data_IF_869476028614
#
_entry.id   IF_869476028614
#
_cell.length_a   1.000
_cell.length_b   1.000
_cell.length_c   1.000
_cell.angle_alpha   90.00
_cell.angle_beta   90.00
_cell.angle_gamma   90.00
#
_symmetry.space_group_name_H-M   'P 1'
#
loop_
_entity.id
_entity.type
_entity.pdbx_description
1 polymer ?
#
# COMPACT_ATOMS: atom_id res chain seq x y z
N UNK A 1 -25.86 1.04 68.20
CA UNK A 1 -25.49 1.74 67.14
C UNK A 1 -25.24 1.14 66.19
N UNK A 2 -25.10 0.95 64.73
CA UNK A 2 -24.43 0.35 63.79
C UNK A 2 -25.23 -1.58 63.48
N UNK A 3 -26.16 -1.49 62.77
CA UNK A 3 -26.66 -1.80 61.66
C UNK A 3 -25.34 -3.13 60.39
N UNK A 4 -26.20 -3.87 60.52
CA UNK A 4 -26.95 -4.52 59.41
C UNK A 4 -25.31 -5.30 58.86
N UNK A 5 -25.67 -6.95 58.20
CA UNK A 5 -26.74 -7.71 57.40
C UNK A 5 -25.70 -8.82 56.85
N UNK A 6 -27.41 -9.93 57.28
CA UNK A 6 -27.39 -10.77 55.96
C UNK A 6 -26.88 -11.83 55.31
N UNK A 7 -27.21 -13.05 55.46
CA UNK A 7 -27.29 -14.08 54.83
C UNK A 7 -27.45 -14.62 53.31
N UNK A 8 -26.61 -14.87 52.53
CA UNK A 8 -26.91 -15.89 51.03
C UNK A 8 -26.32 -15.20 49.96
N UNK A 9 -26.69 -15.93 48.68
CA UNK A 9 -25.79 -15.54 47.63
C UNK A 9 -26.30 -15.76 46.33
N UNK A 10 -25.38 -15.94 45.54
CA UNK A 10 -25.59 -15.88 43.76
C UNK A 10 -25.16 -14.26 43.03
N UNK A 11 -24.23 -13.99 42.20
CA UNK A 11 -23.94 -14.34 40.98
C UNK A 11 -23.16 -14.72 39.98
N UNK A 12 -22.82 -15.46 39.05
CA UNK A 12 -22.10 -16.01 38.02
C UNK A 12 -21.64 -14.35 37.44
N UNK A 13 -20.68 -14.45 36.90
CA UNK A 13 -20.01 -13.41 36.25
C UNK A 13 -18.78 -12.66 36.70
N UNK A 14 -17.68 -12.90 36.60
CA UNK A 14 -17.22 -12.84 34.64
C UNK A 14 -15.98 -13.44 34.31
N UNK A 15 -16.09 -14.74 33.32
CA UNK A 15 -14.75 -15.38 32.53
C UNK A 15 -14.17 -13.70 32.36
N UNK A 16 -13.05 -13.56 32.91
CA UNK A 16 -12.12 -12.76 31.91
C UNK A 16 -11.63 -13.00 30.31
N UNK A 17 -12.69 -12.65 30.03
CA UNK A 17 -11.98 -13.11 28.36
C UNK A 17 -10.46 -12.98 27.77
N UNK A 18 -9.60 -13.02 28.41
CA UNK A 18 -8.13 -13.19 27.63
C UNK A 18 -8.74 -13.66 26.48
N UNK A 19 -8.91 -12.24 25.60
CA UNK A 19 -9.31 -12.84 23.83
C UNK A 19 -8.18 -13.25 23.75
N UNK A 20 -7.57 -14.70 23.55
CA UNK A 20 -6.43 -15.53 22.67
C UNK A 20 -6.49 -14.97 21.63
N UNK A 21 -5.35 -13.86 21.12
CA UNK A 21 -4.75 -13.48 20.06
C UNK A 21 -4.03 -14.28 19.34
N UNK A 22 -4.99 -15.49 18.98
CA UNK A 22 -4.99 -16.16 17.86
C UNK A 22 -3.96 -15.38 16.40
N UNK A 23 -3.06 -15.68 16.13
CA UNK A 23 -1.68 -14.99 15.59
C UNK A 23 -1.35 -13.13 16.24
N UNK A 24 -0.55 -12.67 16.72
CA UNK A 24 0.22 -11.13 16.53
C UNK A 24 0.34 -10.68 15.23
N UNK A 25 0.48 -11.49 13.71
CA UNK A 25 0.44 -11.35 12.30
C UNK A 25 -0.61 -10.43 12.10
N UNK A 26 -1.91 -11.27 12.24
CA UNK A 26 -3.59 -11.01 11.55
C UNK A 26 -3.65 -9.48 11.45
N UNK A 27 -3.48 -8.72 12.64
CA UNK A 27 -3.66 -7.35 12.76
C UNK A 27 -2.62 -6.68 11.78
N UNK A 28 -1.51 -6.84 11.16
CA UNK A 28 -1.40 -6.49 9.96
C UNK A 28 -1.35 -5.96 9.02
N UNK A 29 -2.34 -7.28 8.53
CA UNK A 29 -2.23 -8.10 7.27
C UNK A 29 -3.47 -7.21 6.32
N UNK A 30 -3.78 -6.20 6.73
CA UNK A 30 -4.40 -5.21 6.33
C UNK A 30 -4.56 -3.78 6.20
N UNK A 31 -3.46 -2.98 7.05
CA UNK A 31 -2.81 -2.00 6.46
C UNK A 31 -3.47 -1.48 4.80
N UNK A 32 -4.43 -0.31 4.72
CA UNK A 32 -4.71 -0.06 3.65
C UNK A 32 -3.00 0.53 2.42
N UNK A 33 -2.69 0.12 1.32
CA UNK A 33 -1.84 0.40 0.79
C UNK A 33 -1.77 1.58 0.30
N UNK A 34 -2.56 2.56 0.36
CA UNK A 34 -2.45 3.84 0.44
C UNK A 34 -2.00 4.71 1.34
N UNK A 35 -2.08 4.40 2.57
CA UNK A 35 -1.20 4.78 3.76
C UNK A 35 -0.07 4.64 3.85
N UNK A 36 0.69 4.49 2.95
CA UNK A 36 2.20 4.51 2.19
C UNK A 36 2.23 5.57 1.35
N UNK A 37 1.53 6.05 0.43
CA UNK A 37 1.50 7.14 -0.34
C UNK A 37 1.15 8.65 0.67
N UNK A 38 2.17 9.59 -0.16
CA UNK A 38 2.37 10.74 0.27
C UNK A 38 1.32 11.30 -0.83
N UNK A 39 0.16 12.33 0.03
CA UNK A 39 -0.44 13.04 -1.30
C UNK A 39 0.62 14.11 -1.34
N UNK A 40 0.55 14.73 -1.98
CA UNK A 40 1.72 15.86 -2.34
C UNK A 40 0.98 17.10 -2.83
N UNK A 41 -0.23 17.16 -3.31
CA UNK A 41 -1.27 18.08 -3.61
C UNK A 41 -1.79 18.89 -2.36
N UNK A 42 -1.90 18.34 -1.32
CA UNK A 42 -1.92 19.03 0.12
C UNK A 42 -0.63 19.21 1.20
N UNK A 43 0.56 18.76 0.40
CA UNK A 43 1.61 18.50 1.69
C UNK A 43 1.67 20.23 1.57
N UNK A 44 2.73 21.09 2.32
CA UNK A 44 2.95 22.68 2.74
C UNK A 44 4.51 22.46 1.66
N UNK A 45 4.48 23.80 1.24
CA UNK A 45 5.69 23.73 0.36
C UNK A 45 7.19 23.57 1.41
N UNK A 46 7.04 23.78 2.55
CA UNK A 46 8.49 23.32 3.25
C UNK A 46 8.35 22.19 3.39
N UNK A 47 7.43 21.12 3.21
CA UNK A 47 7.58 19.59 4.01
C UNK A 47 8.02 19.20 2.58
N UNK A 48 7.24 19.69 0.97
CA UNK A 48 7.60 19.05 -0.02
C UNK A 48 8.55 18.91 -0.38
N UNK A 49 9.48 20.26 -0.13
CA UNK A 49 11.04 20.38 -0.22
C UNK A 49 11.78 20.10 0.18
N UNK A 50 11.36 19.85 1.53
CA UNK A 50 12.60 18.39 2.37
C UNK A 50 12.47 16.81 2.00
N UNK A 51 11.25 16.15 1.66
CA UNK A 51 11.24 15.04 1.42
C UNK A 51 11.51 15.09 0.09
N UNK A 52 11.56 15.69 -1.16
CA UNK A 52 12.50 16.08 -2.46
C UNK A 52 14.09 16.14 -2.04
N UNK A 53 14.47 16.82 -1.01
CA UNK A 53 15.71 17.05 -1.13
C UNK A 53 16.23 15.93 -0.30
N UNK A 54 15.65 15.20 0.54
CA UNK A 54 16.06 14.13 0.74
C UNK A 54 16.09 12.71 0.40
N UNK A 55 15.31 12.95 -0.60
CA UNK A 55 15.95 11.51 -1.61
C UNK A 55 16.53 11.56 -3.16
N UNK A 56 17.04 12.96 -3.32
CA UNK A 56 18.18 13.10 -4.30
C UNK A 56 19.14 12.90 -3.52
N UNK A 57 20.01 11.82 -3.88
CA UNK A 57 21.07 11.81 -3.62
C UNK A 57 21.90 12.14 -4.15
N UNK A 58 21.72 12.39 -6.08
CA UNK A 58 22.49 12.66 -6.75
C UNK A 58 23.09 14.61 -6.56
N UNK A 59 23.77 15.50 -6.57
CA UNK A 59 24.22 16.58 -6.23
C UNK A 59 23.82 17.50 -7.18
N UNK A 60 24.35 16.70 -8.34
CA UNK A 60 23.93 17.62 -9.43
C UNK A 60 22.41 17.76 -10.13
N UNK A 61 21.56 16.88 -9.85
CA UNK A 61 20.45 16.54 -9.72
C UNK A 61 19.72 17.44 -9.28
N UNK A 62 19.68 17.28 -7.31
CA UNK A 62 19.36 18.10 -5.94
C UNK A 62 19.38 19.50 -6.21
N UNK A 63 21.00 20.40 -6.74
CA UNK A 63 20.86 21.43 -7.13
C UNK A 63 20.44 22.05 -8.38
N UNK A 64 20.01 21.30 -9.78
CA UNK A 64 19.05 21.60 -10.81
C UNK A 64 18.06 21.59 -10.39
N UNK A 65 17.19 20.90 -9.25
CA UNK A 65 15.93 21.31 -8.83
C UNK A 65 15.46 22.25 -7.73
N UNK A 66 16.74 22.17 -7.13
CA UNK A 66 16.12 23.62 -6.12
C UNK A 66 16.69 24.93 -6.98
N UNK A 67 17.55 25.09 -8.01
CA UNK A 67 17.45 26.00 -8.67
C UNK A 67 16.37 26.25 -9.44
N UNK A 68 15.53 25.46 -10.29
CA UNK A 68 14.14 25.11 -10.65
C UNK A 68 12.86 25.77 -9.60
N UNK A 69 13.04 25.14 -8.64
CA UNK A 69 12.27 25.29 -7.44
C UNK A 69 11.87 26.90 -6.60
N UNK A 70 13.24 27.52 -7.34
CA UNK A 70 13.18 29.23 -6.85
C UNK A 70 12.00 29.70 -7.48
N UNK A 71 11.61 29.43 -8.29
CA UNK A 71 10.26 29.86 -9.05
C UNK A 71 8.96 29.16 -8.79
N UNK A 72 8.47 30.03 -8.28
CA UNK A 72 6.85 29.22 -6.95
C UNK A 72 6.12 28.97 -8.44
N UNK A 73 6.24 29.02 -9.71
CA UNK A 73 5.10 28.61 -11.10
C UNK A 73 5.83 27.42 -11.19
N UNK A 74 6.88 27.32 -11.53
CA UNK A 74 7.71 26.08 -11.34
C UNK A 74 7.48 24.97 -10.27
N UNK A 75 7.67 25.42 -9.19
CA UNK A 75 7.84 24.60 -7.82
C UNK A 75 6.12 24.27 -7.84
N UNK A 76 5.29 24.89 -8.08
CA UNK A 76 3.49 24.21 -8.44
C UNK A 76 3.64 23.25 -9.54
N UNK A 77 4.26 23.37 -10.59
CA UNK A 77 4.03 22.74 -11.44
C UNK A 77 5.14 21.45 -11.55
N UNK A 78 6.22 21.54 -10.75
CA UNK A 78 7.22 20.01 -10.13
C UNK A 78 6.01 19.11 -9.37
N UNK A 79 5.39 19.54 -8.37
CA UNK A 79 4.92 19.18 -7.18
C UNK A 79 3.28 18.45 -7.82
N UNK A 80 2.76 18.96 -8.97
CA UNK A 80 1.63 18.18 -9.66
C UNK A 80 2.13 17.63 -10.37
N UNK A 81 3.48 17.51 -11.07
CA UNK A 81 4.16 16.24 -11.54
C UNK A 81 4.27 15.32 -10.57
N UNK A 82 5.29 15.69 -9.86
CA UNK A 82 5.43 14.16 -8.83
C UNK A 82 4.06 13.97 -8.22
N UNK A 83 2.97 14.22 -8.11
CA UNK A 83 1.44 13.52 -7.57
C UNK A 83 0.76 12.73 -8.58
N UNK A 84 1.00 13.50 -10.10
CA UNK A 84 0.67 12.81 -11.32
C UNK A 84 1.34 11.22 -11.48
N UNK A 85 3.00 11.35 -11.23
CA UNK A 85 3.40 10.19 -11.31
C UNK A 85 3.19 8.96 -9.64
N UNK A 86 3.25 9.82 -8.92
CA UNK A 86 2.71 9.32 -7.78
C UNK A 86 1.66 7.90 -8.00
N UNK A 87 0.78 8.72 -8.60
CA UNK A 87 -0.86 7.86 -9.15
C UNK A 87 -0.45 6.90 -9.76
N UNK A 88 0.57 7.38 -10.94
CA UNK A 88 0.68 6.55 -12.39
C UNK A 88 1.76 5.30 -11.28
N UNK A 89 2.65 5.22 -10.55
CA UNK A 89 3.34 4.30 -10.09
C UNK A 89 2.65 3.12 -9.25
N UNK A 90 1.94 3.92 -8.44
CA UNK A 90 0.59 3.24 -7.42
C UNK A 90 -0.06 2.63 -8.84
N UNK A 91 -0.77 3.25 -9.52
CA UNK A 91 -1.55 2.00 -10.27
C UNK A 91 -0.78 0.92 -10.83
N UNK A 92 0.43 1.12 -11.21
CA UNK A 92 1.04 0.16 -11.80
C UNK A 92 1.71 -1.09 -10.88
N UNK A 93 2.00 -0.69 -9.44
CA UNK A 93 2.39 -1.50 -8.66
C UNK A 93 0.87 -2.51 -8.11
N UNK A 94 -0.46 -1.69 -8.01
CA UNK A 94 -1.26 -2.45 -7.71
C UNK A 94 -2.03 -3.75 -9.00
N UNK A 95 -1.67 -3.34 -9.81
CA UNK A 95 -1.84 -4.16 -11.35
C UNK A 95 -0.75 -4.85 -10.99
N UNK A 96 0.03 -4.51 -11.03
CA UNK A 96 1.09 -6.17 -11.05
C UNK A 96 1.33 -6.97 -9.96
N UNK A 97 0.52 -6.23 -8.66
CA UNK A 97 0.47 -7.35 -7.27
C UNK A 97 -0.70 -8.45 -7.84
N UNK A 98 -1.74 -7.56 -8.26
CA UNK A 98 -3.25 -8.57 -8.53
C UNK A 98 -3.48 -9.64 -9.69
N UNK A 99 -2.17 -8.91 -10.51
CA UNK A 99 -1.58 -9.88 -11.68
C UNK A 99 -0.86 -11.23 -10.86
N UNK A 100 0.29 -10.85 -10.35
CA UNK A 100 1.04 -11.97 -9.60
C UNK A 100 0.06 -12.84 -8.99
N UNK A 101 -1.25 -12.34 -8.17
CA UNK A 101 -2.15 -13.32 -7.36
C UNK A 101 -3.06 -13.89 -8.19
N UNK A 102 -3.08 -13.55 -9.62
CA UNK A 102 -4.35 -14.36 -10.75
C UNK A 102 -3.04 -15.19 -10.95
N UNK A 103 -1.83 -14.97 -11.70
CA UNK A 103 -1.01 -16.14 -11.60
C UNK A 103 -0.68 -16.84 -10.59
N UNK A 104 -0.70 -16.90 -9.66
CA UNK A 104 -0.77 -17.82 -8.73
C UNK A 104 -1.83 -18.44 -8.41
N UNK A 105 -2.95 -18.33 -8.66
CA UNK A 105 -3.79 -19.19 -8.66
C UNK A 105 -4.09 -20.01 -10.12
N UNK A 106 -3.36 -19.68 -11.00
CA UNK A 106 -3.85 -20.15 -12.50
C UNK A 106 -2.17 -21.30 -12.60
N UNK A 107 -1.22 -21.15 -11.93
CA UNK A 107 -0.04 -22.06 -12.33
C UNK A 107 0.29 -22.86 -11.02
N UNK A 108 -0.05 -22.56 -9.71
CA UNK A 108 -0.13 -22.81 -8.53
C UNK A 108 -1.23 -23.36 -8.17
N UNK A 109 -2.17 -23.09 -8.31
CA UNK A 109 -4.15 -23.58 -7.85
C UNK A 109 -4.36 -22.66 -6.71
N UNK A 110 -3.81 -21.80 -6.02
CA UNK A 110 -3.84 -20.76 -4.78
C UNK A 110 -4.96 -20.02 -5.24
N UNK A 111 -6.15 -20.26 -5.09
CA UNK A 111 -7.35 -19.41 -5.71
C UNK A 111 -7.69 -19.34 -4.14
N UNK A 112 -8.82 -18.97 -3.65
CA UNK A 112 -9.30 -18.61 -2.29
C UNK A 112 -9.63 -19.79 -1.54
N UNK A 113 -8.95 -20.16 -0.46
CA UNK A 113 -9.46 -21.49 0.71
C UNK A 113 -10.14 -20.62 1.56
N UNK A 114 -10.69 -21.79 2.19
CA UNK A 114 -11.41 -21.62 3.62
C UNK A 114 -11.60 -22.75 4.08
N UNK A 115 -11.15 -22.67 5.95
CA UNK A 115 -11.28 -23.94 6.90
C UNK A 115 -12.42 -23.61 7.42
N UNK A 116 -12.80 -24.35 8.37
CA UNK A 116 -13.38 -24.06 9.46
C UNK A 116 -12.77 -23.44 10.40
N UNK A 117 -12.96 -22.79 11.38
CA UNK A 117 -13.01 -21.71 12.78
C UNK A 117 -11.88 -22.53 13.37
N UNK A 118 -12.62 -23.99 13.36
CA UNK A 118 -12.22 -25.19 14.56
C UNK A 118 -10.59 -25.88 13.80
N UNK A 119 -11.02 -25.32 12.70
CA UNK A 119 -9.42 -26.14 12.32
C UNK A 119 -8.58 -25.25 12.38
N UNK A 120 -8.95 -24.08 11.79
CA UNK A 120 -8.43 -22.59 12.04
C UNK A 120 -7.14 -22.70 13.27
N UNK A 121 -8.06 -23.05 14.50
CA UNK A 121 -7.86 -22.80 15.95
C UNK A 121 -6.67 -23.80 16.28
N UNK A 122 -7.22 -24.76 15.87
CA UNK A 122 -6.98 -26.47 16.44
C UNK A 122 -4.81 -26.24 16.09
N UNK A 123 -4.77 -25.73 14.31
CA UNK A 123 -3.88 -25.91 13.96
C UNK A 123 -2.82 -24.55 13.55
N UNK A 124 -3.48 -23.53 14.10
CA UNK A 124 -3.17 -21.94 14.00
C UNK A 124 -2.58 -21.81 12.90
N UNK A 125 -4.05 -21.64 12.01
CA UNK A 125 -3.57 -21.16 10.72
C UNK A 125 -4.38 -19.97 10.36
N UNK A 126 -3.97 -19.58 9.27
CA UNK A 126 -5.61 -18.66 8.56
C UNK A 126 -7.02 -19.02 8.30
N UNK A 127 -7.76 -19.07 8.67
CA UNK A 127 -9.68 -19.63 8.06
C UNK A 127 -9.34 -19.45 7.05
N UNK A 128 -9.15 -17.86 6.34
CA UNK A 128 -9.38 -18.12 5.18
C UNK A 128 -7.95 -17.85 3.80
N UNK A 129 -7.54 -18.26 2.90
CA UNK A 129 -6.56 -17.77 2.33
C UNK A 129 -6.92 -16.86 0.59
N UNK A 130 -6.32 -16.25 0.27
CA UNK A 130 -6.36 -15.64 -1.41
C UNK A 130 -7.05 -14.83 -1.67
N UNK A 131 -7.88 -14.77 -2.51
CA UNK A 131 -8.59 -13.64 -3.73
C UNK A 131 -9.58 -14.52 -4.46
N UNK A 132 -11.20 -14.70 -4.46
CA UNK A 132 -11.56 -15.00 -5.49
C UNK A 132 -11.00 -14.63 -7.03
N UNK A 133 -11.29 -15.52 -8.05
CA UNK A 133 -10.86 -15.28 -9.61
C UNK A 133 -11.61 -13.77 -9.98
N UNK A 134 -13.12 -13.78 -10.14
CA UNK A 134 -13.87 -12.76 -10.60
C UNK A 134 -13.35 -11.32 -9.79
N UNK A 135 -12.79 -11.28 -8.46
CA UNK A 135 -12.41 -10.23 -7.85
C UNK A 135 -10.96 -9.79 -8.43
N UNK A 136 -10.28 -10.94 -8.21
CA UNK A 136 -8.77 -10.12 -9.16
C UNK A 136 -8.81 -9.62 -10.59
N UNK A 137 -9.72 -10.19 -11.41
CA UNK A 137 -9.84 -9.72 -12.48
C UNK A 137 -10.55 -8.47 -12.47
N UNK A 138 -11.71 -8.22 -11.77
CA UNK A 138 -12.41 -6.89 -11.65
C UNK A 138 -10.86 -5.82 -10.90
N UNK A 139 -10.28 -5.92 -10.58
CA UNK A 139 -8.81 -5.44 -9.61
C UNK A 139 -8.20 -5.04 -10.55
N UNK A 140 -7.48 -5.79 -11.49
CA UNK A 140 -6.89 -5.77 -12.77
C UNK A 140 -7.20 -4.79 -13.64
N UNK A 141 -8.62 -4.83 -13.86
CA UNK A 141 -9.16 -4.45 -15.09
C UNK A 141 -9.36 -2.80 -14.53
N UNK A 142 -9.80 -2.63 -12.97
CA UNK A 142 -9.72 -0.98 -12.41
C UNK A 142 -8.60 -0.76 -12.70
N UNK A 143 -7.54 -1.23 -12.01
CA UNK A 143 -5.98 -0.65 -12.06
C UNK A 143 -5.51 -0.32 -13.56
N UNK A 144 -5.74 -1.17 -14.42
CA UNK A 144 -5.77 -1.08 -15.88
C UNK A 144 -6.09 0.67 -16.78
N UNK A 145 -7.45 0.23 -16.04
CA UNK A 145 -7.95 1.76 -16.37
C UNK A 145 -7.24 3.02 -15.70
N UNK A 146 -6.98 2.70 -14.90
CA UNK A 146 -6.54 3.53 -14.06
C UNK A 146 -4.96 4.45 -14.46
N UNK A 147 -4.13 3.27 -14.95
CA UNK A 147 -2.96 3.29 -15.87
C UNK A 147 -2.44 4.41 -16.90
N UNK A 148 -4.19 3.64 -18.23
CA UNK A 148 -4.40 4.32 -19.08
C UNK A 148 -4.60 5.76 -18.61
N UNK A 149 -6.09 6.42 -17.83
CA UNK A 149 -5.95 7.49 -17.72
C UNK A 149 -4.86 8.48 -16.85
N UNK A 150 -3.95 7.98 -15.46
CA UNK A 150 -3.00 8.49 -15.36
C UNK A 150 -2.04 9.37 -16.38
N UNK A 151 -1.53 7.64 -17.52
CA UNK A 151 -0.19 7.99 -18.13
C UNK A 151 -0.87 9.25 -19.35
N UNK A 152 -2.28 8.98 -19.95
CA UNK A 152 -2.78 9.87 -20.67
C UNK A 152 -2.46 11.61 -19.72
N UNK A 153 -3.12 11.81 -18.52
CA UNK A 153 -2.74 13.09 -17.51
C UNK A 153 -1.68 13.66 -17.81
N UNK A 154 -0.37 12.65 -17.34
CA UNK A 154 0.87 13.10 -17.20
C UNK A 154 1.86 13.50 -18.63
N UNK A 155 0.85 12.62 -20.04
CA UNK A 155 1.28 13.24 -21.02
C UNK A 155 0.66 14.56 -21.81
N UNK A 156 -0.21 14.81 -20.99
CA UNK A 156 -0.99 16.19 -21.23
C UNK A 156 0.04 17.24 -20.46
N UNK A 157 0.06 16.77 -19.33
CA UNK A 157 0.67 17.91 -18.19
C UNK A 157 2.63 17.99 -18.81
N UNK A 158 3.00 16.99 -19.49
CA UNK A 158 4.58 17.17 -19.78
C UNK A 158 4.24 18.56 -21.19
N UNK A 159 3.47 18.61 -21.88
CA UNK A 159 3.12 19.34 -22.83
C UNK A 159 3.22 21.05 -22.18
N UNK A 160 2.46 21.05 -20.89
CA UNK A 160 2.70 22.59 -20.27
C UNK A 160 4.47 22.65 -19.84
N UNK A 161 5.18 21.85 -20.02
CA UNK A 161 6.62 22.02 -19.72
C UNK A 161 7.08 23.70 -20.37
N UNK A 162 7.57 24.18 -19.49
CA UNK A 162 8.35 25.42 -20.50
C UNK A 162 9.78 24.93 -21.39
N UNK A 163 9.57 25.44 -22.27
CA UNK A 163 10.95 24.80 -23.15
C UNK A 163 12.68 24.96 -22.50
N UNK A 164 12.20 25.97 -21.38
CA UNK A 164 13.87 26.93 -20.93
C UNK A 164 14.01 24.96 -19.41
N UNK A 165 13.33 23.97 -19.48
CA UNK A 165 13.69 23.29 -18.86
C UNK A 165 13.48 22.02 -19.41
N UNK A 166 14.56 21.39 -19.17
CA UNK A 166 14.67 19.76 -19.64
C UNK A 166 13.87 18.81 -18.99
N UNK A 167 12.89 18.71 -20.02
CA UNK A 167 11.64 17.24 -19.47
C UNK A 167 12.03 16.38 -19.28
N UNK A 168 12.90 15.99 -20.03
CA UNK A 168 13.31 14.36 -19.73
C UNK A 168 14.09 14.40 -18.40
N UNK A 169 15.03 15.42 -18.33
CA UNK A 169 15.76 14.89 -16.99
C UNK A 169 14.91 15.30 -15.86
N UNK A 170 13.90 16.46 -16.09
CA UNK A 170 13.21 16.86 -14.95
C UNK A 170 11.97 15.52 -14.45
N UNK A 171 11.58 14.59 -15.77
CA UNK A 171 10.57 13.06 -15.40
C UNK A 171 11.45 12.32 -14.88
N UNK A 172 12.79 12.46 -15.37
CA UNK A 172 13.66 11.25 -14.30
C UNK A 172 13.81 11.31 -13.47
N UNK A 173 14.06 12.71 -13.33
CA UNK A 173 14.80 13.26 -11.02
C UNK A 173 13.18 12.69 -10.70
N UNK A 174 11.56 13.03 -11.11
CA UNK A 174 10.80 12.99 -9.90
C UNK A 174 10.58 11.77 -10.33
N UNK A 175 10.78 10.67 -11.00
CA UNK A 175 10.15 9.22 -11.35
C UNK A 175 11.17 8.37 -10.23
N UNK A 176 12.04 8.83 -10.46
CA UNK A 176 13.25 8.20 -9.37
C UNK A 176 13.13 8.79 -7.80
N UNK A 177 12.70 9.97 -7.51
CA UNK A 177 11.65 10.34 -6.30
C UNK A 177 10.93 9.57 -5.76
N UNK A 178 10.22 9.58 -6.46
CA UNK A 178 8.82 9.11 -6.49
C UNK A 178 8.99 7.26 -5.96
N UNK A 179 10.02 6.98 -6.68
CA UNK A 179 10.43 5.30 -6.85
C UNK A 179 11.12 5.30 -5.23
N UNK A 180 11.95 6.05 -4.78
CA UNK A 180 12.41 5.79 -3.77
C UNK A 180 11.20 6.30 -2.58
N UNK A 181 10.66 6.89 -2.32
CA UNK A 181 9.38 7.21 -2.12
C UNK A 181 8.26 6.69 -1.49
N UNK A 182 7.97 5.91 -2.17
CA UNK A 182 6.95 4.34 -2.22
C UNK A 182 7.70 3.19 -2.27
N UNK A 183 8.92 2.91 -2.00
CA UNK A 183 9.99 1.85 -1.14
C UNK A 183 9.22 0.89 -0.15
N UNK A 184 8.49 1.51 1.09
CA UNK A 184 7.72 0.68 1.96
C UNK A 184 7.05 -0.21 1.49
N UNK A 185 6.10 0.73 1.08
CA UNK A 185 5.02 0.29 -0.44
C UNK A 185 5.12 -0.80 -1.08
N UNK A 186 6.41 -0.78 -1.57
CA UNK A 186 6.55 -1.95 -2.49
C UNK A 186 6.98 -3.49 -1.72
N UNK A 187 7.82 -3.04 -0.74
CA UNK A 187 8.30 -3.36 0.95
C UNK A 187 7.10 -4.50 1.17
N UNK A 188 6.07 -3.98 1.43
CA UNK A 188 4.87 -4.54 2.16
C UNK A 188 3.69 -4.93 1.06
N UNK A 189 3.54 -4.45 -0.76
CA UNK A 189 3.18 -5.51 -1.69
C UNK A 189 3.75 -6.72 -1.63
N UNK A 190 5.62 -6.93 -1.23
CA UNK A 190 6.05 -8.11 -1.58
C UNK A 190 5.93 -8.99 -0.22
N UNK A 191 5.70 -8.34 1.31
CA UNK A 191 5.16 -9.44 2.17
C UNK A 191 3.76 -10.02 2.01
N UNK A 192 2.43 -9.26 1.14
CA UNK A 192 1.76 -10.06 1.22
C UNK A 192 1.92 -10.72 -0.05
N UNK A 193 2.92 -10.81 -0.68
CA UNK A 193 2.98 -12.33 -1.74
C UNK A 193 2.95 -12.98 -1.27
N UNK A 194 4.23 -12.86 0.08
CA UNK A 194 4.82 -14.21 0.26
C UNK A 194 4.10 -14.37 1.67
N UNK A 195 3.12 -13.72 2.11
CA UNK A 195 2.15 -14.23 2.92
C UNK A 195 1.25 -15.35 2.95
N UNK A 196 0.91 -14.72 1.41
CA UNK A 196 -0.35 -15.58 0.75
C UNK A 196 0.13 -16.66 -0.11
N UNK A 197 1.28 -17.06 -0.36
CA UNK A 197 2.08 -17.97 -0.15
C UNK A 197 2.61 -18.96 0.83
N UNK A 198 2.62 -18.58 1.51
CA UNK A 198 3.00 -18.97 3.26
C UNK A 198 1.62 -19.91 3.82
N UNK A 199 0.35 -18.55 3.88
CA UNK A 199 -1.30 -19.41 4.07
C UNK A 199 -1.30 -20.55 2.99
N UNK A 200 -1.17 -20.37 1.68
CA UNK A 200 -1.70 -21.42 0.94
C UNK A 200 -1.00 -22.98 1.33
N UNK A 201 0.26 -22.46 1.43
CA UNK A 201 0.85 -24.05 2.02
C UNK A 201 0.55 -24.49 3.27
N UNK A 202 0.22 -23.71 4.40
CA UNK A 202 -0.19 -24.09 5.29
C UNK A 202 -2.10 -24.65 5.37
N UNK A 203 -2.75 -24.38 4.53
CA UNK A 203 -3.93 -24.61 4.47
C UNK A 203 -3.34 -26.24 3.38
N UNK A 204 -2.77 -26.21 2.58
CA UNK A 204 -2.26 -27.95 1.93
C UNK A 204 -2.21 -28.56 2.75
N UNK A 205 -1.33 -28.59 4.06
CA UNK A 205 -0.63 -29.23 5.12
C UNK A 205 -1.84 -29.91 5.92
N UNK A 206 -3.07 -29.26 5.88
CA UNK A 206 -4.15 -29.63 6.92
C UNK A 206 -5.38 -30.48 6.38
N UNK A 207 -5.31 -29.97 4.77
CA UNK A 207 -6.48 -30.64 4.48
C UNK A 207 -6.35 -32.59 3.85
#
# INVERSE_FOLDING_TARGET
MASTNGIKPLLIGQQSSLKKKYYPSYIEVNINPILFLHDYSIMSNKDFSQVLSAVITADADRDYLLELCKNEAIFHYVRQLAQSINKLSYSKLQHEQWTYYYDLGMTDGIWSGLVSKKMAQVNSMCYTYGRGKALIEQRQKYFQKQIEHNTHELDESRKQIPTSIDSDKLISIITAFIQQDQSNLRIELDRRRAMLKFDAKDHQLVE
#
